data_IF_588263396904
#
_entry.id   IF_588263396904
#
_cell.length_a   1.000
_cell.length_b   1.000
_cell.length_c   1.000
_cell.angle_alpha   90.00
_cell.angle_beta   90.00
_cell.angle_gamma   90.00
#
_symmetry.space_group_name_H-M   'P 1'
#
loop_
_entity.id
_entity.type
_entity.pdbx_description
1 polymer ?
#
# COMPACT_ATOMS: atom_id res chain seq x y z
N UNK A 1 -13.18 -20.63 -13.35
CA UNK A 1 -11.84 -19.38 -13.75
C UNK A 1 -11.24 -19.16 -12.31
N UNK A 2 -9.96 -19.74 -12.53
CA UNK A 2 -9.01 -19.75 -10.79
C UNK A 2 -7.98 -18.28 -11.07
N UNK A 3 -8.72 -17.25 -10.70
CA UNK A 3 -7.34 -16.30 -9.98
C UNK A 3 -6.42 -16.60 -9.97
N UNK A 4 -5.60 -16.30 -10.73
CA UNK A 4 -4.08 -16.17 -10.94
C UNK A 4 -4.06 -15.08 -9.83
N UNK A 5 -3.29 -15.72 -9.34
CA UNK A 5 -2.52 -14.52 -7.85
C UNK A 5 -1.14 -13.81 -8.96
N UNK A 6 -1.30 -12.86 -9.11
CA UNK A 6 -0.03 -12.03 -10.07
C UNK A 6 1.09 -12.29 -9.72
N UNK A 7 1.48 -12.18 -8.31
CA UNK A 7 3.10 -12.79 -8.15
C UNK A 7 2.77 -14.18 -7.69
N UNK A 8 3.70 -15.44 -8.15
CA UNK A 8 4.33 -16.24 -7.55
C UNK A 8 5.26 -16.05 -6.65
N UNK A 9 5.54 -16.97 -5.77
CA UNK A 9 6.19 -16.91 -4.76
C UNK A 9 7.62 -16.53 -4.81
N UNK A 10 7.86 -16.10 -6.40
CA UNK A 10 9.47 -15.67 -7.01
C UNK A 10 9.85 -14.62 -7.75
N UNK A 11 8.38 -13.85 -7.62
CA UNK A 11 8.12 -12.48 -8.59
C UNK A 11 7.97 -11.65 -7.54
N UNK A 12 9.35 -10.90 -7.28
CA UNK A 12 9.27 -9.38 -6.45
C UNK A 12 9.00 -8.46 -7.12
N UNK A 13 7.73 -7.50 -6.82
CA UNK A 13 7.24 -6.43 -7.62
C UNK A 13 8.42 -5.73 -8.30
N UNK A 14 8.82 -5.47 -8.20
CA UNK A 14 10.71 -4.43 -8.90
C UNK A 14 11.25 -5.24 -9.92
N UNK A 15 11.30 -6.54 -10.15
CA UNK A 15 11.87 -7.11 -10.47
C UNK A 15 10.86 -7.62 -11.71
N UNK A 16 10.03 -7.56 -11.32
CA UNK A 16 8.61 -8.25 -12.09
C UNK A 16 8.28 -6.73 -13.22
N UNK A 17 8.34 -5.15 -12.35
CA UNK A 17 8.47 -3.82 -13.35
C UNK A 17 9.42 -3.48 -14.01
N UNK A 18 10.92 -4.19 -13.59
CA UNK A 18 11.86 -3.79 -14.84
C UNK A 18 11.85 -5.01 -15.79
N UNK A 19 11.47 -6.12 -15.71
CA UNK A 19 10.98 -6.94 -16.82
C UNK A 19 9.60 -6.21 -17.64
N UNK A 20 8.82 -5.67 -17.54
CA UNK A 20 7.88 -4.92 -17.96
C UNK A 20 8.57 -3.84 -18.68
N UNK A 21 8.85 -3.05 -17.88
CA UNK A 21 9.27 -1.53 -18.73
C UNK A 21 10.70 -2.12 -19.80
N UNK A 22 11.11 -3.02 -19.53
CA UNK A 22 11.94 -3.23 -21.06
C UNK A 22 11.42 -4.08 -21.99
N UNK A 23 9.96 -4.97 -21.89
CA UNK A 23 8.96 -4.91 -22.51
C UNK A 23 8.03 -3.91 -23.33
N UNK A 24 7.53 -2.93 -22.39
CA UNK A 24 7.32 -1.64 -23.05
C UNK A 24 8.04 -1.35 -24.24
N UNK A 25 9.40 -0.72 -23.71
CA UNK A 25 10.61 -0.34 -24.45
C UNK A 25 10.57 -1.13 -25.92
N UNK A 26 10.55 -2.17 -25.86
CA UNK A 26 11.04 -2.98 -27.14
C UNK A 26 9.26 -2.52 -27.89
N UNK A 27 8.23 -2.68 -27.44
CA UNK A 27 6.52 -2.60 -28.07
C UNK A 27 6.39 -1.23 -28.05
N UNK A 28 7.01 -0.30 -27.35
CA UNK A 28 6.98 1.37 -27.98
C UNK A 28 7.66 1.69 -29.41
N UNK A 29 8.89 1.62 -29.07
CA UNK A 29 9.75 1.06 -30.69
C UNK A 29 9.78 0.40 -31.75
N UNK A 30 8.99 -0.97 -31.78
CA UNK A 30 9.38 -1.78 -32.61
C UNK A 30 7.92 -2.83 -33.05
N UNK A 31 7.01 -2.01 -32.53
CA UNK A 31 5.64 -3.07 -32.64
C UNK A 31 5.59 -3.79 -33.65
N UNK A 32 5.92 -3.30 -34.52
CA UNK A 32 5.93 -3.80 -36.34
C UNK A 32 6.82 -5.45 -36.19
N UNK A 33 5.85 -6.37 -36.59
CA UNK A 33 6.12 -7.53 -36.77
C UNK A 33 6.68 -8.57 -35.87
N UNK A 34 5.76 -7.90 -34.52
CA UNK A 34 5.75 -8.95 -33.13
C UNK A 34 4.61 -9.70 -33.26
N UNK A 35 4.50 -10.93 -33.71
CA UNK A 35 3.10 -11.81 -33.61
C UNK A 35 3.21 -12.13 -31.78
N UNK A 36 1.28 -12.63 -31.79
CA UNK A 36 1.21 -13.08 -30.55
C UNK A 36 1.83 -14.23 -29.90
N UNK A 37 2.85 -14.77 -30.01
CA UNK A 37 3.49 -15.70 -29.71
C UNK A 37 4.67 -15.16 -29.17
N UNK A 38 5.34 -14.38 -29.63
CA UNK A 38 6.57 -13.41 -29.05
C UNK A 38 5.74 -12.66 -27.80
N UNK A 39 4.64 -11.72 -28.14
CA UNK A 39 4.00 -11.26 -27.23
C UNK A 39 3.62 -12.13 -26.03
N UNK A 40 3.19 -13.17 -25.92
CA UNK A 40 2.59 -13.84 -24.70
C UNK A 40 4.42 -14.17 -24.19
N UNK A 41 5.05 -14.34 -25.06
CA UNK A 41 6.68 -14.84 -24.29
C UNK A 41 6.79 -14.01 -23.41
N UNK A 42 7.10 -12.79 -24.11
CA UNK A 42 7.53 -11.34 -23.16
C UNK A 42 6.62 -11.04 -21.84
N UNK A 43 5.21 -11.00 -22.13
CA UNK A 43 4.52 -11.09 -21.16
C UNK A 43 4.63 -12.14 -19.76
N UNK A 44 4.80 -13.00 -20.23
CA UNK A 44 5.21 -14.64 -19.43
C UNK A 44 6.51 -13.95 -18.64
N UNK A 45 7.83 -14.02 -19.75
CA UNK A 45 9.03 -13.51 -18.93
C UNK A 45 8.60 -12.33 -18.39
N UNK A 46 8.19 -11.44 -18.47
CA UNK A 46 8.04 -10.32 -17.45
C UNK A 46 7.22 -10.63 -16.60
N UNK A 47 6.10 -11.65 -16.04
CA UNK A 47 5.71 -12.06 -15.35
C UNK A 47 6.44 -12.69 -13.89
N UNK A 48 7.01 -13.41 -14.60
CA UNK A 48 7.54 -14.84 -13.63
C UNK A 48 8.91 -14.86 -13.93
N UNK A 49 9.74 -14.39 -14.59
CA UNK A 49 11.17 -14.00 -14.87
C UNK A 49 11.78 -15.13 -15.53
N UNK A 50 11.24 -16.13 -16.02
CA UNK A 50 11.89 -17.30 -16.64
C UNK A 50 12.50 -17.06 -18.00
N UNK A 51 13.21 -16.83 -18.62
CA UNK A 51 13.98 -16.81 -19.83
C UNK A 51 13.71 -18.17 -20.65
N UNK A 52 13.64 -19.28 -20.32
CA UNK A 52 13.83 -20.60 -20.28
C UNK A 52 12.61 -20.80 -21.34
N UNK A 53 11.34 -20.65 -21.03
CA UNK A 53 10.68 -20.81 -21.85
C UNK A 53 9.74 -19.89 -22.94
N UNK A 54 9.92 -20.68 -24.02
CA UNK A 54 9.64 -20.10 -25.15
C UNK A 54 10.87 -19.10 -25.62
N UNK A 55 12.49 -19.95 -25.15
CA UNK A 55 13.63 -18.63 -25.42
C UNK A 55 13.54 -18.10 -26.95
N UNK A 56 13.54 -18.89 -27.76
CA UNK A 56 13.62 -18.49 -29.49
C UNK A 56 13.00 -17.36 -29.53
N UNK A 57 11.24 -17.76 -28.93
CA UNK A 57 10.46 -16.34 -29.18
C UNK A 57 10.77 -14.79 -28.79
N UNK A 58 11.23 -15.16 -27.29
CA UNK A 58 11.59 -14.06 -26.14
C UNK A 58 13.23 -13.60 -27.09
N UNK A 59 14.55 -14.32 -27.50
CA UNK A 59 15.51 -14.21 -28.12
C UNK A 59 14.80 -13.00 -29.12
N UNK A 60 13.95 -13.46 -30.30
CA UNK A 60 13.83 -12.89 -31.46
C UNK A 60 12.74 -11.56 -31.27
N UNK A 61 12.04 -11.26 -30.08
CA UNK A 61 11.39 -10.01 -29.07
C UNK A 61 12.35 -9.00 -28.77
N UNK A 62 13.90 -9.78 -28.38
CA UNK A 62 14.63 -8.81 -27.74
C UNK A 62 16.03 -8.39 -29.30
N UNK A 63 15.98 -9.14 -30.09
CA UNK A 63 16.67 -9.14 -31.30
C UNK A 63 15.89 -7.79 -32.25
N UNK A 64 14.45 -7.78 -32.17
CA UNK A 64 13.83 -6.67 -32.76
C UNK A 64 14.11 -5.22 -33.16
N UNK A 65 14.88 -4.85 -31.47
CA UNK A 65 15.29 -3.12 -32.11
C UNK A 65 17.13 -3.32 -32.91
N UNK A 66 17.59 -4.37 -33.00
CA UNK A 66 18.67 -4.50 -33.55
C UNK A 66 18.63 -4.86 -35.29
N UNK A 67 18.03 -5.60 -35.57
CA UNK A 67 17.37 -5.90 -36.66
C UNK A 67 17.20 -4.31 -37.38
N UNK A 68 15.72 -3.73 -36.50
CA UNK A 68 15.31 -2.37 -37.38
C UNK A 68 16.86 -1.81 -37.17
N UNK A 69 17.56 -1.41 -36.61
CA UNK A 69 19.53 -0.61 -36.51
C UNK A 69 20.13 -1.29 -37.52
N UNK A 70 19.73 -2.56 -37.72
CA UNK A 70 20.71 -2.99 -39.12
C UNK A 70 20.13 -2.48 -40.27
N UNK A 71 18.26 -2.81 -40.60
CA UNK A 71 18.18 -2.12 -41.37
C UNK A 71 18.63 -0.50 -41.78
N UNK A 72 18.19 0.15 -40.67
CA UNK A 72 17.79 1.65 -40.92
C UNK A 72 18.85 2.19 -40.61
N UNK A 73 20.01 1.91 -40.03
CA UNK A 73 21.24 2.87 -39.20
C UNK A 73 22.04 1.97 -39.57
N UNK A 74 22.36 1.14 -40.71
CA UNK A 74 23.52 0.54 -40.77
C UNK A 74 24.40 -0.12 -39.60
N UNK A 75 23.75 -0.53 -38.30
CA UNK A 75 24.87 -1.54 -37.56
C UNK A 75 24.98 -2.81 -37.99
N UNK A 76 26.41 -2.65 -37.86
CA UNK A 76 27.27 -4.45 -38.28
C UNK A 76 26.90 -5.24 -36.82
N UNK A 77 26.70 -6.08 -37.05
CA UNK A 77 26.61 -7.00 -35.93
C UNK A 77 25.52 -8.38 -35.92
N UNK A 78 25.31 -9.14 -35.32
CA UNK A 78 24.42 -10.12 -35.21
C UNK A 78 23.21 -10.05 -33.99
N UNK A 79 21.79 -9.67 -34.61
CA UNK A 79 20.84 -8.84 -33.63
C UNK A 79 20.47 -9.84 -33.04
N UNK A 80 20.54 -11.46 -33.65
CA UNK A 80 19.78 -12.24 -32.68
C UNK A 80 20.91 -12.74 -31.22
N UNK A 81 22.36 -12.68 -31.30
CA UNK A 81 23.19 -12.79 -30.25
C UNK A 81 23.41 -11.49 -29.34
N UNK A 82 22.87 -10.04 -29.90
CA UNK A 82 22.48 -9.04 -28.74
C UNK A 82 21.27 -9.23 -28.25
N UNK A 83 20.15 -9.66 -28.66
CA UNK A 83 18.88 -9.90 -28.14
C UNK A 83 19.05 -10.83 -27.04
N UNK A 84 19.65 -11.91 -27.38
CA UNK A 84 20.12 -13.03 -26.11
C UNK A 84 20.99 -12.13 -25.44
N UNK A 85 22.29 -11.52 -25.21
CA UNK A 85 22.53 -10.82 -24.59
C UNK A 85 21.66 -9.88 -23.95
N UNK A 86 20.93 -8.82 -23.81
CA UNK A 86 20.29 -7.68 -23.31
C UNK A 86 18.90 -8.59 -22.68
N UNK A 87 18.61 -9.93 -23.18
CA UNK A 87 17.19 -10.67 -22.69
C UNK A 87 18.17 -11.19 -21.26
N UNK A 88 19.45 -11.88 -21.24
CA UNK A 88 20.29 -12.68 -20.32
C UNK A 88 20.65 -11.66 -19.09
N UNK A 89 20.91 -10.00 -19.20
CA UNK A 89 21.33 -9.02 -18.79
C UNK A 89 20.22 -8.96 -17.74
N UNK A 90 19.02 -8.17 -18.62
CA UNK A 90 17.86 -7.78 -18.09
C UNK A 90 17.19 -8.81 -17.21
N UNK A 91 17.24 -10.21 -17.51
CA UNK A 91 16.77 -10.93 -15.73
C UNK A 91 17.90 -10.90 -14.98
N UNK A 92 19.28 -11.09 -15.22
CA UNK A 92 20.20 -11.10 -14.28
C UNK A 92 19.83 -9.76 -13.60
N UNK A 93 19.94 -8.54 -13.83
CA UNK A 93 20.04 -7.15 -13.34
C UNK A 93 18.22 -7.35 -12.85
N UNK A 94 17.50 -8.07 -13.01
CA UNK A 94 16.12 -7.90 -12.38
C UNK A 94 16.22 -9.17 -11.25
N UNK A 95 17.19 -9.95 -11.08
CA UNK A 95 17.33 -10.74 -9.88
C UNK A 95 18.24 -10.40 -8.92
N UNK A 96 18.76 -9.52 -8.99
CA UNK A 96 19.74 -8.65 -8.39
C UNK A 96 18.83 -8.14 -7.58
N UNK A 97 19.42 -8.51 -5.81
CA UNK A 97 18.61 -8.26 -4.08
C UNK A 97 18.60 -6.51 -4.64
N UNK A 98 17.72 -5.72 -4.77
CA UNK A 98 17.86 -4.49 -3.92
C UNK A 98 17.42 -4.37 -2.47
N UNK A 99 18.53 -4.12 -1.89
CA UNK A 99 18.75 -4.09 -0.30
C UNK A 99 17.67 -3.32 0.30
N UNK A 100 16.90 -2.28 -0.70
CA UNK A 100 16.12 -1.28 0.11
C UNK A 100 14.29 -2.18 0.24
N UNK A 101 14.13 -2.55 -1.14
CA UNK A 101 12.74 -3.63 -1.14
C UNK A 101 13.12 -4.69 -0.42
N UNK A 102 14.32 -5.45 -0.44
CA UNK A 102 14.30 -6.30 0.35
C UNK A 102 13.33 -5.90 2.01
N UNK A 103 14.02 -5.16 2.22
CA UNK A 103 14.01 -4.66 3.85
C UNK A 103 12.82 -4.05 4.23
N UNK A 104 11.81 -3.51 3.19
CA UNK A 104 10.67 -3.10 3.26
C UNK A 104 9.52 -4.31 2.97
N UNK A 105 10.19 -5.40 2.23
CA UNK A 105 9.23 -6.77 2.40
C UNK A 105 9.17 -7.06 3.70
N UNK A 106 10.67 -6.79 4.03
CA UNK A 106 10.84 -7.52 5.97
C UNK A 106 9.49 -6.34 6.74
N UNK A 107 9.71 -5.21 6.64
CA UNK A 107 8.87 -4.49 7.51
C UNK A 107 7.30 -4.59 7.32
N UNK A 108 6.78 -4.95 5.75
CA UNK A 108 5.69 -5.38 5.48
C UNK A 108 5.25 -6.55 6.38
N UNK A 109 6.03 -7.51 6.14
CA UNK A 109 6.15 -8.94 6.58
C UNK A 109 5.53 -9.12 8.25
N UNK A 110 6.76 -8.06 8.91
CA UNK A 110 6.38 -7.74 10.48
C UNK A 110 5.03 -7.13 10.68
N UNK A 111 4.92 -5.71 10.31
CA UNK A 111 3.93 -5.06 10.24
C UNK A 111 2.75 -6.44 10.58
N UNK A 112 2.99 -7.29 9.72
CA UNK A 112 1.74 -8.45 9.41
C UNK A 112 0.98 -9.35 10.35
N UNK A 113 2.37 -9.13 11.07
CA UNK A 113 2.81 -10.27 12.05
C UNK A 113 2.28 -9.68 13.53
N UNK A 114 2.79 -9.01 13.27
CA UNK A 114 2.51 -7.08 14.52
C UNK A 114 0.61 -7.23 14.73
N UNK A 115 0.19 -6.93 13.93
CA UNK A 115 -1.02 -6.61 13.80
C UNK A 115 -1.82 -8.00 14.06
N UNK A 116 -1.64 -9.22 13.57
CA UNK A 116 -2.21 -10.41 14.22
C UNK A 116 -1.92 -10.59 15.47
N UNK A 117 -0.32 -10.36 16.14
CA UNK A 117 0.11 -10.84 17.55
C UNK A 117 -0.79 -9.91 18.10
N UNK A 118 -0.86 -8.32 17.95
CA UNK A 118 -1.17 -7.43 18.88
C UNK A 118 -2.29 -6.57 18.21
N UNK A 119 -3.34 -6.89 17.91
CA UNK A 119 -4.57 -6.63 17.43
C UNK A 119 -5.55 -5.05 18.07
N UNK A 120 -4.74 -4.58 18.83
CA UNK A 120 -5.56 -3.14 18.95
C UNK A 120 -4.59 -2.39 19.26
N UNK A 121 -5.25 -0.64 19.24
CA UNK A 121 -4.73 0.38 18.71
C UNK A 121 -4.15 1.20 20.41
N UNK A 122 -4.05 0.42 21.27
CA UNK A 122 -3.28 1.37 22.70
C UNK A 122 -2.23 1.16 22.59
N UNK A 123 -1.18 1.64 23.38
CA UNK A 123 -0.14 1.66 23.84
C UNK A 123 0.99 1.86 23.17
N UNK A 124 0.69 2.24 21.73
CA UNK A 124 1.17 2.06 20.01
C UNK A 124 2.73 2.56 20.25
N UNK A 125 3.17 3.93 20.34
CA UNK A 125 3.60 4.78 20.97
C UNK A 125 4.69 4.23 21.86
N UNK A 126 4.22 3.92 23.16
CA UNK A 126 5.23 2.99 24.10
C UNK A 126 5.92 1.67 23.59
N UNK A 127 5.07 0.98 22.71
CA UNK A 127 5.62 -0.32 22.27
C UNK A 127 6.54 0.16 20.94
N UNK A 128 6.63 1.23 20.23
CA UNK A 128 7.22 1.75 19.39
C UNK A 128 8.77 2.37 19.72
N UNK A 129 8.71 2.88 21.35
CA UNK A 129 9.96 3.35 22.09
C UNK A 129 10.56 1.76 22.87
N UNK A 130 9.76 1.00 23.02
CA UNK A 130 10.24 -0.32 23.49
C UNK A 130 11.13 -0.56 21.93
N UNK A 131 11.09 -0.90 20.46
CA UNK A 131 11.64 -1.46 19.69
C UNK A 131 12.73 -0.45 19.19
N UNK A 132 12.54 0.44 19.48
CA UNK A 132 13.82 1.70 18.91
C UNK A 132 14.56 1.39 20.44
N UNK A 133 14.42 1.03 21.24
CA UNK A 133 15.14 0.82 22.42
C UNK A 133 16.40 -0.62 21.96
N UNK A 134 15.31 -1.71 21.74
CA UNK A 134 16.28 -2.86 21.17
C UNK A 134 17.00 -2.64 20.18
N UNK A 135 16.63 -1.37 19.06
CA UNK A 135 17.17 -1.07 17.50
C UNK A 135 19.12 -0.69 18.70
N UNK A 136 18.78 0.33 19.34
CA UNK A 136 20.24 1.19 20.11
C UNK A 136 20.88 -0.10 20.66
N UNK A 137 20.37 -0.91 21.38
CA UNK A 137 21.32 -2.30 22.12
C UNK A 137 21.82 -2.91 21.02
N UNK A 138 20.88 -3.67 20.22
CA UNK A 138 21.56 -4.06 18.83
C UNK A 138 22.53 -3.58 18.13
N UNK A 139 22.67 -2.36 18.21
CA UNK A 139 23.56 -1.67 17.38
C UNK A 139 24.83 -1.73 18.29
N UNK A 140 24.89 -1.23 19.39
CA UNK A 140 26.20 -0.58 20.21
C UNK A 140 26.58 -2.46 20.60
N UNK A 141 25.64 -3.76 20.67
CA UNK A 141 26.49 -4.60 21.43
C UNK A 141 25.76 -6.04 20.49
N UNK A 142 25.56 -6.14 19.43
CA UNK A 142 24.92 -7.05 18.80
C UNK A 142 25.25 -7.23 17.17
N UNK A 143 25.37 -8.72 16.80
CA UNK A 143 25.68 -8.64 15.37
C UNK A 143 24.60 -8.25 14.23
N UNK A 144 25.01 -7.66 12.89
CA UNK A 144 24.20 -6.59 12.08
C UNK A 144 23.05 -7.97 11.26
N UNK A 145 23.02 -8.64 11.94
CA UNK A 145 21.73 -9.53 11.66
C UNK A 145 20.80 -9.12 12.91
N UNK A 146 21.04 -8.95 13.84
CA UNK A 146 20.43 -8.30 15.18
C UNK A 146 19.44 -7.05 14.71
N UNK A 147 20.77 -5.98 14.81
CA UNK A 147 20.46 -4.77 14.16
C UNK A 147 19.34 -5.09 12.61
N UNK A 148 19.57 -5.48 11.86
CA UNK A 148 18.73 -5.67 10.69
C UNK A 148 17.43 -6.00 11.52
N UNK A 149 17.53 -6.99 12.17
CA UNK A 149 15.97 -7.55 12.63
C UNK A 149 15.75 -6.72 13.90
N UNK A 150 16.06 -5.61 14.65
CA UNK A 150 15.21 -4.77 15.28
C UNK A 150 14.68 -3.30 15.07
N UNK A 151 15.45 -2.80 13.46
CA UNK A 151 15.76 -2.05 12.29
C UNK A 151 14.19 -2.26 11.67
N UNK A 152 13.72 -3.78 11.09
CA UNK A 152 12.92 -3.91 11.02
C UNK A 152 11.40 -3.91 11.82
N UNK A 153 11.89 -4.46 13.13
CA UNK A 153 10.22 -4.41 13.77
C UNK A 153 10.36 -2.56 14.18
N UNK A 154 11.50 -1.61 14.61
CA UNK A 154 11.09 -0.41 14.64
C UNK A 154 10.05 0.21 14.06
N UNK A 155 11.11 -0.15 12.45
CA UNK A 155 10.07 0.74 11.35
C UNK A 155 8.81 -0.14 11.32
N UNK A 156 8.18 -1.21 11.33
CA UNK A 156 6.55 -1.44 11.57
C UNK A 156 6.21 -0.79 12.51
N UNK A 157 6.44 -0.80 13.79
CA UNK A 157 5.77 -0.12 14.89
C UNK A 157 5.64 1.46 14.20
N UNK A 158 6.25 1.85 14.20
CA UNK A 158 6.24 3.44 13.60
C UNK A 158 5.05 3.51 12.39
N UNK A 159 5.32 2.63 11.39
CA UNK A 159 3.92 2.63 10.69
C UNK A 159 2.61 1.84 11.42
N UNK A 160 2.73 1.50 12.25
CA UNK A 160 1.50 1.19 12.82
C UNK A 160 1.28 2.66 13.77
N UNK A 161 1.79 3.17 14.42
CA UNK A 161 1.43 4.42 14.99
C UNK A 161 0.67 5.35 14.16
N UNK A 162 0.90 5.83 12.54
CA UNK A 162 0.47 6.36 12.02
C UNK A 162 -0.65 5.95 11.55
N UNK A 163 -0.65 4.21 11.21
CA UNK A 163 -1.98 3.73 10.20
C UNK A 163 -2.73 3.12 11.20
N UNK A 164 -2.34 2.10 12.17
CA UNK A 164 -3.46 1.83 13.02
C UNK A 164 -3.71 2.70 14.33
N UNK A 165 -2.84 4.07 14.79
CA UNK A 165 -3.35 5.01 15.57
C UNK A 165 -2.48 4.30 17.33
N UNK A 166 -2.75 5.92 18.43
CA UNK A 166 -2.53 5.20 19.46
C UNK A 166 -3.70 5.97 20.26
N UNK A 167 -4.57 5.21 20.47
CA UNK A 167 -5.83 5.29 21.19
C UNK A 167 -5.69 5.46 22.76
N UNK A 168 -4.49 5.54 23.43
CA UNK A 168 -4.22 5.53 24.27
C UNK A 168 -3.56 7.15 24.95
N UNK A 169 -3.48 8.29 23.58
CA UNK A 169 -3.18 9.09 23.76
C UNK A 169 -4.55 9.93 23.48
N UNK A 170 -5.73 9.99 22.58
CA UNK A 170 -6.42 10.40 22.10
C UNK A 170 -6.92 11.50 22.86
N UNK A 171 -7.37 11.29 24.13
CA UNK A 171 -7.94 12.25 25.41
C UNK A 171 -6.99 13.46 25.38
N UNK A 172 -5.64 12.82 25.58
CA UNK A 172 -4.48 14.07 25.65
C UNK A 172 -4.61 14.86 24.64
N UNK A 173 -4.40 14.27 23.52
CA UNK A 173 -4.23 14.92 22.17
C UNK A 173 -5.55 15.83 21.90
N UNK A 174 -6.69 15.63 22.49
CA UNK A 174 -7.58 16.45 22.44
C UNK A 174 -7.66 17.79 23.78
N UNK A 175 -7.33 17.35 24.82
CA UNK A 175 -6.87 18.44 25.70
C UNK A 175 -5.93 19.48 25.45
N UNK A 176 -5.17 18.87 24.09
CA UNK A 176 -4.28 19.74 23.73
C UNK A 176 -4.55 20.66 22.44
N UNK A 177 -6.19 20.29 21.56
CA UNK A 177 -6.50 20.61 20.51
C UNK A 177 -5.50 20.06 19.72
N UNK A 178 -5.34 19.01 19.58
CA UNK A 178 -4.36 18.28 18.38
C UNK A 178 -5.44 17.17 17.56
N UNK A 179 -5.51 17.27 16.34
CA UNK A 179 -6.35 15.91 15.65
C UNK A 179 -5.93 14.59 16.29
N UNK A 180 -7.13 13.86 16.11
CA UNK A 180 -6.58 12.18 16.04
C UNK A 180 -5.35 11.92 15.29
N UNK A 181 -4.63 10.78 15.46
CA UNK A 181 -3.18 10.44 15.03
C UNK A 181 -3.48 9.68 13.44
N UNK A 182 -5.03 9.08 13.66
CA UNK A 182 -5.31 8.25 12.76
C UNK A 182 -6.54 9.08 12.26
N UNK A 183 -6.87 9.39 11.36
CA UNK A 183 -8.02 10.38 10.81
C UNK A 183 -9.37 9.75 10.65
N UNK A 184 -9.09 8.57 11.82
CA UNK A 184 -10.53 8.72 12.83
C UNK A 184 -10.27 10.03 13.18
N UNK A 185 -11.04 11.12 12.49
CA UNK A 185 -11.69 11.81 13.41
C UNK A 185 -12.18 11.04 14.73
N UNK A 186 -12.20 11.21 16.34
CA UNK A 186 -12.53 11.26 16.88
C UNK A 186 -14.02 11.92 16.53
N UNK A 187 -15.08 11.27 15.94
CA UNK A 187 -15.86 12.08 15.56
C UNK A 187 -16.50 12.03 16.73
N UNK A 188 -16.72 13.69 17.00
CA UNK A 188 -17.07 14.48 18.27
C UNK A 188 -18.74 13.92 18.19
N UNK A 189 -19.14 13.04 19.06
CA UNK A 189 -20.35 12.27 18.72
C UNK A 189 -21.20 13.48 18.09
N UNK A 190 -21.92 13.47 17.13
CA UNK A 190 -23.04 13.98 16.46
C UNK A 190 -23.55 14.97 17.74
N UNK A 191 -24.11 16.28 17.36
CA UNK A 191 -25.06 16.64 18.47
C UNK A 191 -26.16 16.38 18.50
N UNK A 192 -26.77 15.64 19.82
CA UNK A 192 -28.27 14.73 19.28
C UNK A 192 -29.28 15.78 18.45
N UNK A 193 -29.80 15.29 17.56
CA UNK A 193 -30.58 15.96 16.10
C UNK A 193 -30.07 16.07 15.04
N UNK A 194 -28.65 15.88 15.30
CA UNK A 194 -28.42 15.41 13.80
C UNK A 194 -28.51 14.61 12.89
N UNK A 195 -28.77 15.04 11.82
CA UNK A 195 -29.57 14.10 10.42
C UNK A 195 -28.10 13.18 9.86
N UNK A 196 -28.37 11.91 10.36
CA UNK A 196 -27.14 10.61 10.36
C UNK A 196 -27.61 9.80 8.65
N UNK A 197 -26.99 9.67 7.71
CA UNK A 197 -26.84 8.99 6.52
C UNK A 197 -26.00 7.60 7.33
N UNK A 198 -26.64 6.27 6.72
CA UNK A 198 -25.65 5.32 7.03
C UNK A 198 -25.25 4.31 5.95
N UNK A 199 -24.16 4.20 5.01
CA UNK A 199 -23.67 3.34 4.09
C UNK A 199 -24.69 2.60 3.14
N UNK A 200 -25.41 1.73 4.10
CA UNK A 200 -26.53 1.20 3.92
C UNK A 200 -27.73 1.82 2.99
N UNK A 201 -27.83 2.96 3.34
CA UNK A 201 -29.00 4.07 2.78
C UNK A 201 -30.31 4.42 3.61
N UNK A 202 -29.82 3.89 5.14
CA UNK A 202 -30.82 3.96 5.75
C UNK A 202 -30.63 5.46 6.07
N UNK A 203 -31.41 6.35 6.65
CA UNK A 203 -31.32 7.52 7.28
C UNK A 203 -31.84 7.85 8.51
N UNK A 204 -31.80 8.24 9.58
CA UNK A 204 -31.88 8.47 10.99
C UNK A 204 -31.26 9.81 11.65
N UNK A 205 -31.77 9.96 13.00
CA UNK A 205 -31.28 11.38 13.66
C UNK A 205 -30.58 10.86 14.75
N UNK A 206 -29.35 11.18 15.33
CA UNK A 206 -28.30 11.11 15.95
C UNK A 206 -28.92 10.98 17.43
N UNK A 207 -29.04 10.31 18.06
CA UNK A 207 -29.83 10.25 19.79
C UNK A 207 -28.53 10.39 20.92
N UNK A 208 -27.57 9.16 20.79
CA UNK A 208 -26.41 8.85 21.83
C UNK A 208 -25.30 8.34 21.27
N UNK A 209 -24.06 8.05 21.78
CA UNK A 209 -23.21 7.22 22.23
C UNK A 209 -23.40 6.22 23.10
N UNK A 210 -23.80 4.88 22.56
CA UNK A 210 -24.01 3.77 23.40
C UNK A 210 -22.39 3.19 24.19
N UNK A 211 -22.45 2.90 25.11
CA UNK A 211 -21.20 2.33 25.90
C UNK A 211 -19.97 1.84 24.79
N UNK A 212 -20.38 0.49 24.24
CA UNK A 212 -19.51 0.03 22.92
C UNK A 212 -19.16 1.11 22.17
N UNK A 213 -19.36 2.58 21.89
CA UNK A 213 -18.97 3.80 20.99
C UNK A 213 -19.65 3.37 19.91
N UNK A 214 -20.80 2.52 19.62
CA UNK A 214 -21.94 2.77 18.55
C UNK A 214 -22.36 4.10 18.73
N UNK A 215 -23.30 4.19 17.52
CA UNK A 215 -24.14 5.86 17.39
C UNK A 215 -25.73 5.07 17.39
N UNK A 216 -26.37 5.37 18.91
CA UNK A 216 -27.66 5.22 18.83
C UNK A 216 -28.17 5.89 17.63
N UNK A 217 -29.66 6.06 16.46
CA UNK A 217 -30.12 6.43 15.93
C UNK A 217 -31.30 6.20 15.67
N UNK A 218 -31.90 7.17 15.94
CA UNK A 218 -33.98 7.17 15.16
C UNK A 218 -34.20 7.09 14.01
N UNK A 219 -34.76 6.12 13.95
CA UNK A 219 -35.56 6.01 12.28
C UNK A 219 -36.18 7.31 11.88
N UNK A 220 -36.12 7.37 10.64
CA UNK A 220 -36.45 8.83 9.80
C UNK A 220 -38.06 8.20 9.36
N UNK A 221 -37.76 6.91 8.89
CA UNK A 221 -39.19 6.57 8.01
C UNK A 221 -40.26 5.21 8.87
N UNK A 222 -39.83 5.09 10.46
CA UNK A 222 -40.66 4.23 10.91
C UNK A 222 -40.23 4.65 12.52
N UNK A 223 -41.39 3.45 13.09
CA UNK A 223 -41.33 3.60 14.84
C UNK A 223 -39.74 2.95 14.98
N UNK A 224 -38.86 3.24 15.55
CA UNK A 224 -37.21 2.67 15.98
C UNK A 224 -36.34 3.22 16.39
N UNK A 225 -34.98 2.60 16.44
CA UNK A 225 -33.77 3.10 17.13
C UNK A 225 -32.61 2.15 16.42
N UNK A 226 -32.09 2.54 15.47
CA UNK A 226 -30.60 1.92 15.24
C UNK A 226 -29.54 1.44 15.79
N UNK A 227 -28.64 1.15 16.28
CA UNK A 227 -27.22 1.28 16.29
C UNK A 227 -26.27 1.04 15.39
N UNK A 228 -25.36 1.92 14.78
CA UNK A 228 -24.51 1.83 14.18
C UNK A 228 -22.74 1.98 14.18
N UNK A 229 -22.13 1.59 13.76
CA UNK A 229 -20.75 2.08 13.58
C UNK A 229 -20.66 3.13 13.09
N UNK A 230 -19.71 3.87 14.24
CA UNK A 230 -19.49 5.25 13.31
C UNK A 230 -18.76 5.91 12.13
N UNK A 231 -18.12 4.71 11.48
CA UNK A 231 -17.23 4.56 10.74
C UNK A 231 -18.09 4.63 9.32
N UNK A 232 -19.60 4.07 9.86
CA UNK A 232 -20.82 3.72 8.81
C UNK A 232 -21.72 4.77 8.80
N UNK A 233 -22.01 5.59 9.50
CA UNK A 233 -22.25 6.94 9.14
C UNK A 233 -21.81 8.38 8.99
N UNK A 234 -22.66 9.48 8.14
CA UNK A 234 -22.24 10.55 7.76
C UNK A 234 -23.30 11.42 7.77
N UNK A 235 -22.86 12.39 8.28
CA UNK A 235 -23.99 13.56 8.45
C UNK A 235 -24.52 13.98 6.85
N UNK A 236 -25.64 14.20 6.98
CA UNK A 236 -26.51 14.68 5.46
C UNK A 236 -25.94 16.30 5.12
N UNK A 237 -25.86 16.48 4.07
CA UNK A 237 -25.31 17.50 3.61
C UNK A 237 -25.59 18.89 3.46
N UNK A 238 -27.28 18.96 4.29
CA UNK A 238 -28.10 20.55 4.74
C UNK A 238 -27.05 20.62 6.38
N UNK A 239 -26.73 20.00 6.96
CA UNK A 239 -25.55 20.50 8.30
C UNK A 239 -24.56 21.08 8.58
N UNK A 240 -24.00 21.32 7.47
CA UNK A 240 -22.18 21.39 7.25
C UNK A 240 -22.43 22.93 7.02
N UNK A 241 -23.21 23.62 7.58
CA UNK A 241 -22.86 25.17 7.81
C UNK A 241 -22.44 25.40 8.98
N UNK A 242 -20.99 26.03 8.71
CA UNK A 242 -20.76 26.48 10.39
C UNK A 242 -21.65 27.66 11.04
N UNK A 243 -21.63 27.53 12.50
CA UNK A 243 -23.00 28.56 13.42
C UNK A 243 -22.67 30.35 12.85
N UNK A 244 -23.30 30.88 12.24
CA UNK A 244 -23.22 32.06 11.77
C UNK A 244 -23.03 32.90 13.08
N UNK A 245 -22.72 33.34 13.51
CA UNK A 245 -22.86 34.61 14.41
C UNK A 245 -22.40 34.17 16.18
N UNK A 246 -20.93 34.59 16.67
CA UNK A 246 -21.16 35.36 17.77
C UNK A 246 -20.32 36.35 17.72
N UNK A 247 -20.52 37.99 17.23
CA UNK A 247 -19.77 38.97 17.29
C UNK A 247 -19.39 39.06 18.77
N UNK A 248 -18.07 38.72 19.26
CA UNK A 248 -17.54 39.42 20.57
C UNK A 248 -17.13 40.74 20.53
N UNK A 249 -17.88 41.15 21.52
CA UNK A 249 -17.69 42.79 21.56
C UNK A 249 -16.26 43.07 22.46
N UNK A 250 -15.49 43.96 21.63
CA UNK A 250 -14.49 44.78 22.61
C UNK A 250 -14.82 45.20 23.32
N UNK A 251 -14.39 44.90 24.62
CA UNK A 251 -14.47 45.86 25.91
C UNK A 251 -13.41 45.64 26.79
#
# INVERSE_FOLDING_TARGET
MTKVRPNGPGARPLAQLKRFRALEDILMGFSDGIDGARLQAGLTWAKIGRADWQRQDLISLFAAPWVAAQEEAGWEGNPTLQGEMELDEITAAALQLDPVEDFLDQVRAELAHARSKFPGDRIMTLAMAEEFGELVKAVLDEHSSAVRKEAVQTAAMAARVVLDGDASVDDWRAAKGLDPLTGRAGAVAPTPGVTLRHQDGRTGTFVSVEEDGRYRVRSLKGSGFWVFHPDDCRPAASELAPPKGSEAAHG
#
